data_IF_339537910269
#
_entry.id   IF_339537910269
#
_cell.length_a   1.000
_cell.length_b   1.000
_cell.length_c   1.000
_cell.angle_alpha   90.00
_cell.angle_beta   90.00
_cell.angle_gamma   90.00
#
_symmetry.space_group_name_H-M   'P 1'
#
loop_
_entity.id
_entity.type
_entity.pdbx_description
1 polymer ?
#
# COMPACT_ATOMS: atom_id res chain seq x y z
N UNK A 1 14.85 18.45 5.58
CA UNK A 1 14.17 18.56 4.71
C UNK A 1 13.70 17.42 3.83
N UNK A 2 14.64 16.21 3.70
CA UNK A 2 14.72 15.17 3.41
C UNK A 2 13.29 14.01 3.62
N UNK A 3 13.43 14.38 5.38
CA UNK A 3 12.14 13.21 5.79
C UNK A 3 10.72 13.72 5.21
N UNK A 4 10.28 15.11 5.49
CA UNK A 4 9.03 16.04 4.85
C UNK A 4 9.18 15.71 3.65
N UNK A 5 9.75 15.25 2.32
CA UNK A 5 10.02 15.36 1.24
C UNK A 5 9.05 13.57 1.29
N UNK A 6 10.19 12.66 2.25
CA UNK A 6 9.81 11.03 2.10
C UNK A 6 8.60 10.58 2.17
N UNK A 7 7.70 11.43 3.54
CA UNK A 7 6.24 11.69 3.68
C UNK A 7 5.59 11.94 2.64
N UNK A 8 5.52 13.34 2.18
CA UNK A 8 5.02 13.50 0.71
C UNK A 8 5.29 12.38 0.01
N UNK A 9 5.97 11.99 -0.51
CA UNK A 9 6.35 10.59 -1.26
C UNK A 9 5.28 9.49 -1.44
N UNK A 10 5.79 9.01 0.09
CA UNK A 10 4.79 7.96 0.56
C UNK A 10 3.10 8.03 0.65
N UNK A 11 3.25 9.67 0.80
CA UNK A 11 1.37 9.77 1.04
C UNK A 11 1.04 9.78 -0.80
N UNK A 12 1.95 10.59 -1.53
CA UNK A 12 1.60 10.21 -3.04
C UNK A 12 1.51 8.53 -3.88
N UNK A 13 2.53 7.90 -3.04
CA UNK A 13 2.35 6.54 -3.19
C UNK A 13 1.29 5.89 -3.24
N UNK A 14 0.51 6.11 -1.65
CA UNK A 14 -0.42 5.53 -1.24
C UNK A 14 -2.11 5.97 -1.90
N UNK A 15 -1.71 7.53 -2.48
CA UNK A 15 -2.72 8.27 -3.13
C UNK A 15 -2.71 7.12 -4.51
N UNK A 16 -2.01 6.89 -4.97
CA UNK A 16 -1.96 6.42 -6.54
C UNK A 16 -2.62 4.93 -6.25
N UNK A 17 -2.18 4.18 -5.26
CA UNK A 17 -2.64 2.85 -4.89
C UNK A 17 -4.21 2.86 -4.79
N UNK A 18 -4.52 3.95 -3.73
CA UNK A 18 -5.95 4.06 -3.33
C UNK A 18 -6.79 4.41 -4.42
N UNK A 19 -6.79 5.22 -5.29
CA UNK A 19 -7.34 5.34 -6.44
C UNK A 19 -7.35 4.69 -7.35
N UNK A 20 -6.70 3.76 -7.75
CA UNK A 20 -6.38 2.60 -8.46
C UNK A 20 -7.35 1.49 -8.13
N UNK A 21 -7.03 1.10 -6.68
CA UNK A 21 -8.14 0.00 -5.98
C UNK A 21 -9.28 0.43 -5.83
N UNK A 22 -9.69 1.78 -5.31
CA UNK A 22 -11.19 2.64 -5.81
C UNK A 22 -11.90 2.82 -7.15
N UNK A 23 -11.46 2.60 -7.83
CA UNK A 23 -11.48 2.31 -9.59
C UNK A 23 -11.89 0.94 -9.79
N UNK A 24 -11.26 0.00 -9.06
CA UNK A 24 -10.81 -1.81 -9.16
C UNK A 24 -12.45 -2.08 -8.31
N UNK A 25 -12.65 -1.46 -6.98
CA UNK A 25 -13.72 -1.66 -6.27
C UNK A 25 -15.42 -1.36 -6.65
N UNK A 26 -15.57 0.67 -7.11
CA UNK A 26 -16.26 1.06 -7.41
C UNK A 26 -16.79 1.57 -8.94
N UNK A 27 -15.47 1.28 -9.75
CA UNK A 27 -15.67 1.84 -11.41
C UNK A 27 -15.88 0.86 -12.04
N UNK A 28 -15.02 -0.53 -11.50
CA UNK A 28 -14.96 -1.40 -12.98
C UNK A 28 -15.87 -2.55 -12.04
N UNK A 29 -15.60 -2.99 -10.99
CA UNK A 29 -16.09 -4.27 -10.57
C UNK A 29 -15.21 -4.95 -10.63
N UNK A 30 -14.35 -5.02 -10.66
CA UNK A 30 -12.88 -5.69 -11.36
C UNK A 30 -12.86 -6.52 -9.64
N UNK A 31 -12.46 -5.79 -8.80
CA UNK A 31 -11.69 -6.02 -7.62
C UNK A 31 -12.15 -7.48 -7.17
N UNK A 32 -11.67 -8.54 -6.46
CA UNK A 32 -12.26 -9.60 -5.71
C UNK A 32 -12.25 -9.03 -3.99
N UNK A 33 -12.57 -7.77 -3.51
CA UNK A 33 -12.92 -7.83 -2.28
C UNK A 33 -13.58 -6.59 -2.19
N UNK A 34 -14.72 -6.50 -1.63
CA UNK A 34 -15.72 -5.04 -1.27
C UNK A 34 -15.30 -3.55 -0.29
N UNK A 35 -14.44 -3.98 0.32
CA UNK A 35 -13.22 -2.84 0.99
C UNK A 35 -11.91 -2.85 0.81
N UNK A 36 -11.24 -2.13 0.81
CA UNK A 36 -9.37 -1.42 0.59
C UNK A 36 -8.84 -2.71 1.91
N UNK A 37 -7.85 -3.10 2.13
CA UNK A 37 -7.71 -3.87 2.67
C UNK A 37 -7.34 -3.21 4.34
N UNK A 38 -7.07 -1.70 4.10
CA UNK A 38 -7.05 -1.19 5.38
C UNK A 38 -8.43 -1.26 6.15
N UNK A 39 -9.21 -0.84 5.11
CA UNK A 39 -11.07 -0.85 6.30
C UNK A 39 -11.36 -2.34 6.70
N UNK A 40 -10.98 -3.51 5.40
CA UNK A 40 -11.26 -4.70 5.94
C UNK A 40 -10.81 -4.81 7.41
N UNK A 41 -9.38 -4.56 7.41
CA UNK A 41 -9.06 -4.86 8.94
C UNK A 41 -9.88 -4.19 10.05
N UNK A 42 -9.79 -2.81 9.54
CA UNK A 42 -10.57 -2.54 10.43
C UNK A 42 -12.01 -2.59 11.02
N UNK A 43 -12.96 -2.87 9.71
CA UNK A 43 -14.13 -3.79 10.22
C UNK A 43 -14.08 -4.97 10.75
N UNK A 44 -13.18 -5.35 10.41
CA UNK A 44 -12.99 -7.24 11.12
C UNK A 44 -12.91 -6.50 12.95
N UNK A 45 -12.13 -5.62 13.20
CA UNK A 45 -11.75 -4.92 14.31
C UNK A 45 -13.63 -4.18 14.89
N UNK A 46 -14.55 -3.79 14.62
CA UNK A 46 -15.33 -3.06 14.97
C UNK A 46 -15.32 -2.02 15.07
N UNK A 47 -14.09 -1.31 13.75
CA UNK A 47 -13.08 0.64 13.81
C UNK A 47 -13.33 0.69 12.95
N UNK A 48 -14.02 0.12 11.66
CA UNK A 48 -13.93 0.73 10.26
C UNK A 48 -15.10 2.12 10.64
N UNK A 49 -14.80 3.07 11.20
CA UNK A 49 -15.61 4.79 10.94
C UNK A 49 -14.87 5.74 11.17
N UNK A 50 -15.35 6.76 10.13
CA UNK A 50 -15.03 7.87 9.68
C UNK A 50 -13.64 7.82 8.72
N UNK A 51 -13.09 9.22 9.39
CA UNK A 51 -11.65 9.02 8.18
C UNK A 51 -10.86 8.09 8.67
N UNK A 52 -10.92 7.07 9.82
CA UNK A 52 -9.61 6.11 9.99
C UNK A 52 -9.09 5.23 9.20
N UNK A 53 -9.60 4.59 8.37
CA UNK A 53 -9.29 3.44 6.88
C UNK A 53 -8.45 4.35 6.44
N UNK A 54 -8.37 5.70 6.25
CA UNK A 54 -7.66 6.60 5.19
C UNK A 54 -6.47 7.12 5.89
N UNK A 55 -7.06 7.57 7.33
CA UNK A 55 -5.26 7.80 7.71
C UNK A 55 -4.60 6.42 8.40
N UNK A 56 -5.01 5.21 8.34
CA UNK A 56 -4.20 3.76 8.31
C UNK A 56 -3.56 3.80 7.29
N UNK A 57 -3.90 3.70 5.74
CA UNK A 57 -3.45 3.97 4.88
C UNK A 57 -2.85 4.95 4.25
N UNK A 58 -2.94 6.00 4.54
CA UNK A 58 -1.78 7.04 3.89
C UNK A 58 -1.02 6.69 5.31
N UNK A 59 -0.87 6.56 6.48
CA UNK A 59 0.16 6.84 7.55
C UNK A 59 1.40 5.62 7.29
N UNK A 60 0.72 4.39 6.90
CA UNK A 60 1.32 3.37 6.72
C UNK A 60 1.84 3.61 5.37
N UNK A 61 1.81 4.08 4.34
CA UNK A 61 2.48 4.39 3.13
C UNK A 61 3.49 5.31 3.24
N UNK A 62 3.19 6.59 4.52
CA UNK A 62 4.03 7.86 4.51
C UNK A 62 5.24 6.78 5.34
N UNK A 63 5.06 6.10 6.32
CA UNK A 63 5.91 5.29 7.26
C UNK A 63 6.76 4.34 6.57
N UNK A 64 6.41 3.58 5.46
CA UNK A 64 7.21 2.61 4.70
C UNK A 64 8.29 3.73 3.77
N UNK A 65 7.66 4.85 3.26
CA UNK A 65 8.77 5.48 2.27
C UNK A 65 10.01 6.26 3.31
N UNK A 66 9.65 6.54 4.66
CA UNK A 66 10.30 7.02 5.58
C UNK A 66 11.40 6.02 5.86
N UNK A 67 11.10 4.63 6.05
CA UNK A 67 11.72 3.44 6.26
C UNK A 67 12.60 3.45 4.67
N UNK A 68 11.99 3.02 3.28
CA UNK A 68 13.02 3.19 3.07
C UNK A 68 14.42 3.64 2.66
N UNK A 69 14.14 5.30 2.79
CA UNK A 69 14.96 6.22 2.87
C UNK A 69 15.81 6.16 4.20
N UNK A 70 15.20 5.77 4.90
CA UNK A 70 16.32 5.38 6.67
C UNK A 70 17.05 4.43 6.05
N UNK A 71 16.90 3.71 5.16
CA UNK A 71 17.78 1.89 5.16
C UNK A 71 18.59 2.33 3.93
N UNK A 72 18.29 3.30 2.94
CA UNK A 72 18.93 3.74 1.86
C UNK A 72 19.63 4.81 1.73
N UNK A 73 19.19 5.73 2.26
CA UNK A 73 19.23 7.13 2.05
C UNK A 73 19.17 7.74 0.50
N UNK A 74 20.63 8.07 0.65
CA UNK A 74 20.58 8.61 -1.42
C UNK A 74 20.60 7.81 -2.56
N UNK A 75 20.41 6.58 -2.05
CA UNK A 75 20.98 5.38 -2.66
C UNK A 75 19.77 4.54 -2.99
N UNK A 76 18.65 5.00 -2.52
CA UNK A 76 16.83 4.36 -2.68
C UNK A 76 16.95 4.78 -4.34
N UNK A 77 16.57 3.53 -4.36
CA UNK A 77 16.20 3.47 -5.96
C UNK A 77 15.02 2.57 -6.42
N UNK A 78 14.60 2.20 -7.76
CA UNK A 78 13.18 1.25 -8.00
C UNK A 78 13.13 -0.23 -7.25
N UNK A 79 14.34 -0.43 -7.92
CA UNK A 79 14.63 -1.67 -7.22
C UNK A 79 14.43 -2.34 -5.87
N UNK A 80 14.96 -1.57 -5.13
CA UNK A 80 14.84 -0.99 -3.71
C UNK A 80 13.38 -1.02 -2.84
N UNK A 81 12.83 0.16 -3.65
CA UNK A 81 11.37 -0.03 -3.16
C UNK A 81 10.61 -0.84 -3.84
N UNK A 82 10.93 -1.51 -4.53
CA UNK A 82 10.01 -2.99 -5.10
C UNK A 82 10.25 -3.88 -4.47
N UNK A 83 11.63 -4.06 -3.77
CA UNK A 83 12.24 -5.14 -2.95
C UNK A 83 10.89 -5.00 -1.26
N UNK A 84 11.50 -3.42 -0.83
CA UNK A 84 10.39 -3.31 0.21
C UNK A 84 8.73 -3.66 -0.15
N UNK A 85 8.45 -2.90 -1.19
CA UNK A 85 7.29 -3.15 -1.42
C UNK A 85 6.31 -4.29 -1.27
N UNK A 86 7.20 -5.46 -2.48
CA UNK A 86 6.55 -6.80 -1.79
C UNK A 86 7.08 -7.54 -1.06
N UNK A 87 7.82 -7.97 -0.17
CA UNK A 87 7.79 -7.44 1.36
C UNK A 87 7.06 -7.21 2.14
N UNK A 88 6.63 -6.30 1.80
CA UNK A 88 5.34 -5.42 2.70
C UNK A 88 3.53 -6.20 2.24
N UNK A 89 3.87 -6.36 0.44
CA UNK A 89 2.62 -7.31 0.59
C UNK A 89 2.78 -8.75 0.51
N UNK A 90 3.76 -9.61 1.04
CA UNK A 90 3.94 -10.52 1.30
C UNK A 90 3.65 -10.90 2.70
N UNK A 91 4.04 -9.85 3.58
CA UNK A 91 3.29 -9.49 4.76
C UNK A 91 1.61 -9.03 5.24
N UNK A 92 1.36 -8.74 4.04
CA UNK A 92 -0.04 -8.68 4.01
C UNK A 92 -0.92 -10.10 3.70
N UNK A 93 -0.18 -10.64 2.88
CA UNK A 93 -0.85 -12.04 2.81
C UNK A 93 -0.64 -12.91 3.84
N UNK A 94 0.59 -13.04 4.25
CA UNK A 94 0.77 -14.10 5.60
C UNK A 94 0.12 -13.17 6.96
N UNK A 95 -0.05 -12.37 7.12
CA UNK A 95 -0.38 -11.83 8.58
C UNK A 95 -1.98 -10.71 8.45
N UNK A 96 -1.85 -9.79 7.75
CA UNK A 96 -2.96 -8.80 7.01
C UNK A 96 -4.15 -9.93 6.81
N UNK A 97 -4.29 -10.82 5.83
CA UNK A 97 -5.32 -11.74 5.03
C UNK A 97 -5.72 -12.55 5.84
N UNK A 98 -5.56 -13.44 6.92
CA UNK A 98 -5.80 -14.34 7.86
C UNK A 98 -6.36 -13.13 9.12
N UNK A 99 -6.05 -12.20 9.32
CA UNK A 99 -6.58 -11.58 10.50
C UNK A 99 -7.62 -10.58 10.27
N UNK A 100 -8.07 -10.95 8.92
CA UNK A 100 -9.46 -10.48 8.18
C UNK A 100 -10.12 -11.09 8.40
N UNK A 101 -9.78 -12.42 8.10
CA UNK A 101 -10.08 -13.87 7.85
C UNK A 101 -10.15 -14.11 6.32
N UNK A 102 -9.01 -13.24 4.91
CA UNK A 102 -9.80 -13.85 3.87
C UNK A 102 -8.54 -15.16 4.13
N UNK A 103 -7.49 -15.33 4.74
CA UNK A 103 -6.91 -16.44 4.94
C UNK A 103 -4.86 -16.07 4.35
N UNK A 104 -4.51 -17.35 4.27
CA UNK A 104 -3.30 -16.93 4.00
C UNK A 104 -3.14 -16.69 2.73
N UNK A 105 -2.57 -15.91 2.23
CA UNK A 105 -2.57 -15.89 0.17
C UNK A 105 -4.37 -15.61 -0.22
N UNK A 106 -4.90 -15.11 1.02
CA UNK A 106 -6.50 -15.21 0.25
C UNK A 106 -6.81 -16.97 0.32
N UNK A 107 -6.63 -18.04 0.92
CA UNK A 107 -6.89 -19.41 1.02
C UNK A 107 -7.35 -19.68 2.56
N UNK A 108 -8.31 -19.92 2.25
CA UNK A 108 -8.96 -21.11 3.52
C UNK A 108 -9.55 -19.80 4.87
N UNK A 109 -9.72 -18.64 4.45
CA UNK A 109 -10.59 -18.01 4.90
C UNK A 109 -11.93 -17.79 5.03
N UNK A 110 -13.14 -17.41 5.87
CA UNK A 110 -14.50 -17.60 5.68
C UNK A 110 -14.88 -16.22 4.88
N UNK A 111 -14.23 -15.17 4.20
CA UNK A 111 -14.19 -14.41 3.56
C UNK A 111 -14.75 -15.46 1.97
N UNK A 112 -14.40 -16.09 1.49
CA UNK A 112 -14.85 -16.89 0.44
C UNK A 112 -16.59 -17.20 0.51
N UNK A 113 -17.21 -17.75 2.26
CA UNK A 113 -18.29 -17.91 2.15
C UNK A 113 -19.64 -17.09 2.48
N UNK A 114 -19.04 -15.78 2.72
CA UNK A 114 -19.49 -14.58 3.25
C UNK A 114 -20.74 -14.33 2.03
N UNK A 115 -21.67 -13.63 1.91
CA UNK A 115 -22.61 -13.20 0.94
C UNK A 115 -21.91 -11.85 0.19
N UNK A 116 -22.08 -12.30 -1.10
CA UNK A 116 -21.52 -11.14 -1.77
C UNK A 116 -21.40 -9.84 -1.62
N UNK A 117 -22.60 -9.41 -1.01
CA UNK A 117 -22.76 -8.25 -0.61
C UNK A 117 -22.53 -7.60 1.32
N UNK A 118 -21.79 -8.74 1.50
CA UNK A 118 -20.86 -8.35 2.81
C UNK A 118 -19.82 -7.70 2.74
N UNK A 119 -19.57 -6.63 3.54
CA UNK A 119 -18.19 -5.78 3.42
C UNK A 119 -16.74 -6.51 3.35
N UNK A 120 -16.61 -7.53 4.10
CA UNK A 120 -15.61 -8.80 3.90
C UNK A 120 -15.36 -9.94 3.14
N UNK A 121 -16.12 -10.04 2.21
CA UNK A 121 -16.54 -11.30 1.33
C UNK A 121 -15.38 -10.79 0.14
N UNK A 122 -14.27 -11.56 -0.15
CA UNK A 122 -13.36 -12.17 -1.08
C UNK A 122 -14.08 -13.34 -2.03
N UNK A 123 -14.09 -12.47 -3.06
CA UNK A 123 -15.15 -13.77 -4.37
C UNK A 123 -13.72 -14.31 -5.37
N UNK A 124 -12.48 -14.27 -5.14
CA UNK A 124 -11.15 -14.97 -5.87
C UNK A 124 -9.45 -14.07 -5.15
N UNK A 125 -9.15 -15.85 -4.94
CA UNK A 125 -7.90 -15.91 -4.54
C UNK A 125 -7.10 -15.38 -5.35
N UNK A 126 -6.81 -15.88 -6.73
CA UNK A 126 -6.01 -15.29 -7.79
C UNK A 126 -6.36 -13.83 -7.83
N UNK A 127 -7.50 -12.99 -8.36
CA UNK A 127 -7.73 -11.81 -8.18
C UNK A 127 -6.83 -11.13 -7.56
N UNK A 128 -7.11 -11.53 -5.92
CA UNK A 128 -6.38 -10.66 -5.12
C UNK A 128 -5.11 -11.19 -4.78
N UNK A 129 -4.42 -12.01 -4.79
CA UNK A 129 -2.83 -11.79 -4.89
C UNK A 129 -2.11 -11.06 -6.00
N UNK A 130 -3.02 -11.25 -6.91
CA UNK A 130 -2.18 -10.24 -8.05
C UNK A 130 -2.56 -9.11 -8.10
N UNK A 131 -3.89 -8.62 -7.98
CA UNK A 131 -4.26 -7.16 -8.19
C UNK A 131 -3.78 -6.33 -6.76
N UNK A 132 -3.44 -6.93 -5.55
CA UNK A 132 -2.45 -6.07 -4.61
C UNK A 132 -1.25 -6.05 -4.59
N UNK A 133 -0.43 -7.51 -5.39
CA UNK A 133 0.79 -7.02 -6.23
C UNK A 133 1.23 -6.17 -6.61
N UNK A 134 0.37 -6.05 -7.61
CA UNK A 134 0.05 -4.56 -8.84
C UNK A 134 0.44 -3.81 -8.36
N UNK A 135 -0.51 -3.38 -6.96
CA UNK A 135 -0.98 -2.12 -6.39
C UNK A 135 0.44 -2.05 -5.67
N UNK A 136 1.33 -2.97 -5.08
CA UNK A 136 2.17 -2.56 -3.97
C UNK A 136 3.45 -2.86 -5.12
N UNK A 137 3.79 -2.94 -5.92
CA UNK A 137 4.69 -2.65 -7.20
C UNK A 137 4.80 -1.59 -7.73
N UNK A 138 3.64 -1.03 -8.05
CA UNK A 138 3.31 0.25 -8.47
C UNK A 138 3.54 1.31 -7.08
N UNK A 139 3.27 1.46 -6.21
CA UNK A 139 3.76 2.38 -4.61
C UNK A 139 5.22 1.95 -4.56
N UNK A 140 5.22 0.82 -4.71
CA UNK A 140 7.92 0.56 -4.35
C UNK A 140 8.33 0.58 -5.44
N UNK A 141 7.62 0.99 -6.96
CA UNK A 141 8.05 1.68 -7.90
C UNK A 141 8.44 3.73 -7.43
N UNK A 142 6.77 4.03 -7.34
CA UNK A 142 7.15 5.59 -7.17
C UNK A 142 7.82 5.82 -6.37
N UNK A 143 8.01 5.11 -4.43
CA UNK A 143 8.67 5.57 -3.75
C UNK A 143 10.20 5.76 -4.23
N UNK A 144 10.47 4.28 -4.36
CA UNK A 144 11.81 3.82 -4.91
C UNK A 144 12.17 5.36 -6.22
N UNK A 145 11.67 5.28 -6.89
CA UNK A 145 11.92 6.43 -8.20
C UNK A 145 12.18 7.92 -7.22
N UNK A 146 10.88 8.03 -6.85
CA UNK A 146 10.63 9.71 -6.65
C UNK A 146 11.41 10.19 -5.59
N UNK A 147 11.64 9.32 -4.00
CA UNK A 147 12.76 9.54 -3.06
C UNK A 147 13.82 9.95 -3.64
N UNK A 148 14.72 9.19 -4.26
CA UNK A 148 15.90 9.88 -5.09
C UNK A 148 16.02 10.92 -5.45
N UNK A 149 15.24 10.82 -6.17
CA UNK A 149 15.57 12.14 -7.50
C UNK A 149 14.71 13.29 -6.94
N UNK A 150 14.21 13.39 -6.08
CA UNK A 150 14.17 14.74 -5.29
C UNK A 150 14.81 14.97 -4.17
N UNK A 151 15.11 14.08 -3.64
CA UNK A 151 16.41 14.14 -2.24
C UNK A 151 17.98 14.60 -3.07
N UNK A 152 18.06 13.88 -4.21
CA UNK A 152 19.49 14.39 -4.51
C UNK A 152 19.05 15.92 -5.77
N UNK A 153 18.14 16.09 -6.20
CA UNK A 153 18.28 17.70 -6.33
C UNK A 153 18.43 18.60 -5.69
N UNK A 154 17.69 18.58 -4.21
CA UNK A 154 18.20 19.71 -3.24
C UNK A 154 19.62 19.77 -2.83
N UNK A 155 20.58 18.81 -2.99
CA UNK A 155 22.15 19.16 -2.48
C UNK A 155 22.82 19.26 -3.86
N UNK A 156 22.16 19.07 -5.39
CA UNK A 156 22.77 19.67 -6.29
C UNK A 156 23.09 21.36 -6.13
N UNK A 157 21.58 21.91 -5.85
CA UNK A 157 21.27 23.24 -5.74
C UNK A 157 21.85 23.85 -4.57
N UNK A 158 22.28 22.82 -3.37
CA UNK A 158 22.88 23.83 -2.53
C UNK A 158 24.67 23.71 -2.72
N UNK A 159 24.82 23.26 -3.59
CA UNK A 159 26.39 23.40 -3.99
C UNK A 159 26.46 24.04 -4.91
N UNK A 160 25.44 24.52 -5.82
CA UNK A 160 25.95 25.48 -6.72
C UNK A 160 25.55 27.06 -6.01
N UNK A 161 25.16 26.95 -5.23
CA UNK A 161 25.02 28.63 -4.41
C UNK A 161 26.06 28.53 -3.50
N UNK A 162 26.89 28.02 -2.96
CA UNK A 162 28.09 28.13 -2.00
C UNK A 162 29.38 28.12 -3.17
#
# INVERSE_FOLDING_TARGET
MKWLKSILVGVLGSLVMFLLMMLGIHGTGIAPFNLPPSAAFLEQLGLNTGPLPLLVHFGYGATWSLVLVGLYGSDANVRRGIYLATGLWAFMMLVYSPLIGWGVFGIGGSGHTLAASDPLHLGSTAKYVVATLLLHLVYGSIIGGLNPAWIQSEKSSTRSTA
#
